data_IF_470383619456
#
_entry.id   IF_470383619456
#
_cell.length_a   1.000
_cell.length_b   1.000
_cell.length_c   1.000
_cell.angle_alpha   90.00
_cell.angle_beta   90.00
_cell.angle_gamma   90.00
#
_symmetry.space_group_name_H-M   'P 1'
#
loop_
_entity.id
_entity.type
_entity.pdbx_description
1 polymer ?
#
# COMPACT_ATOMS: atom_id res chain seq x y z
N UNK A 1 21.27 0.78 13.08
CA UNK A 1 21.82 -0.15 13.67
C UNK A 1 20.31 -1.29 13.13
N UNK A 2 19.56 -1.03 14.37
CA UNK A 2 18.24 -1.99 14.18
C UNK A 2 17.55 -2.05 12.45
N UNK A 3 17.35 -0.85 11.73
CA UNK A 3 16.77 -0.72 10.85
C UNK A 3 17.76 -1.32 9.51
N UNK A 4 19.00 -0.85 9.34
CA UNK A 4 20.40 -1.90 8.53
C UNK A 4 19.95 -2.76 8.96
N UNK A 5 20.15 -3.62 9.96
CA UNK A 5 20.33 -4.67 10.18
C UNK A 5 19.48 -5.85 9.43
N UNK A 6 17.86 -5.56 9.54
CA UNK A 6 16.83 -6.05 9.41
C UNK A 6 16.76 -5.56 7.21
N UNK A 7 17.02 -4.97 6.94
CA UNK A 7 17.26 -4.65 5.47
C UNK A 7 18.29 -5.44 4.89
N UNK A 8 19.14 -5.73 5.58
CA UNK A 8 20.49 -6.17 5.42
C UNK A 8 20.23 -7.98 5.00
N UNK A 9 19.46 -8.00 6.26
CA UNK A 9 19.14 -9.60 6.12
C UNK A 9 17.76 -9.90 4.89
N UNK A 10 17.01 -9.11 5.10
CA UNK A 10 16.39 -9.62 3.99
C UNK A 10 16.99 -9.32 2.16
N UNK A 11 17.89 -8.20 2.47
CA UNK A 11 18.83 -8.37 1.19
C UNK A 11 19.38 -9.80 1.14
N UNK A 12 19.78 -10.01 1.70
CA UNK A 12 21.02 -11.42 1.81
C UNK A 12 20.03 -12.63 1.77
N UNK A 13 18.57 -12.76 2.16
CA UNK A 13 17.75 -13.51 1.72
C UNK A 13 17.61 -13.70 0.55
N UNK A 14 17.17 -12.34 -0.25
CA UNK A 14 16.77 -12.65 -1.83
C UNK A 14 18.06 -12.56 -2.60
N UNK A 15 19.58 -12.68 -1.95
CA UNK A 15 20.61 -13.41 -2.49
C UNK A 15 20.67 -14.50 -2.60
N UNK A 16 20.63 -15.17 -1.71
CA UNK A 16 20.39 -16.49 -1.73
C UNK A 16 19.08 -17.42 -2.26
N UNK A 17 18.40 -16.65 -2.49
CA UNK A 17 17.02 -17.53 -3.73
C UNK A 17 17.84 -16.82 -4.95
N UNK A 18 18.06 -15.94 -5.06
CA UNK A 18 18.79 -15.50 -6.61
C UNK A 18 19.97 -16.42 -6.98
N UNK A 19 21.06 -16.82 -5.89
CA UNK A 19 21.97 -17.65 -6.13
C UNK A 19 21.73 -19.33 -6.62
N UNK A 20 20.53 -19.61 -5.35
CA UNK A 20 20.33 -21.38 -5.91
C UNK A 20 19.45 -20.98 -7.51
N UNK A 21 18.85 -20.14 -7.96
CA UNK A 21 17.81 -19.84 -9.51
C UNK A 21 19.41 -19.96 -10.35
N UNK A 22 20.36 -19.25 -9.72
CA UNK A 22 21.29 -19.05 -10.77
C UNK A 22 22.39 -20.56 -10.66
N UNK A 23 22.66 -21.06 -9.89
CA UNK A 23 23.02 -22.61 -9.97
C UNK A 23 22.67 -23.17 -10.80
N UNK A 24 21.46 -23.70 -10.84
CA UNK A 24 20.29 -23.73 -11.24
C UNK A 24 20.54 -23.67 -12.77
N UNK A 25 20.57 -22.54 -13.24
CA UNK A 25 20.89 -21.98 -14.55
C UNK A 25 21.99 -22.50 -14.99
N UNK A 26 23.08 -22.40 -14.25
CA UNK A 26 25.00 -22.41 -14.79
C UNK A 26 24.72 -24.54 -15.22
N UNK A 27 23.85 -24.92 -14.35
CA UNK A 27 23.97 -25.70 -15.13
C UNK A 27 23.34 -26.33 -16.64
N UNK A 28 23.21 -25.11 -17.00
CA UNK A 28 22.24 -25.29 -18.83
C UNK A 28 22.74 -24.04 -19.22
N UNK A 29 24.15 -23.47 -18.74
CA UNK A 29 24.11 -22.26 -19.38
C UNK A 29 24.59 -22.11 -20.95
N UNK A 30 25.00 -23.08 -22.01
CA UNK A 30 25.36 -22.96 -23.45
C UNK A 30 24.43 -21.86 -24.64
N UNK A 31 22.88 -21.80 -23.72
CA UNK A 31 21.97 -21.73 -25.18
C UNK A 31 20.96 -21.12 -24.84
N UNK A 32 21.11 -19.57 -23.56
CA UNK A 32 19.31 -19.19 -22.96
C UNK A 32 19.99 -17.53 -23.30
N UNK A 33 18.57 -16.73 -23.62
CA UNK A 33 18.67 -15.34 -23.91
C UNK A 33 18.41 -14.42 -22.40
N UNK A 34 18.22 -12.99 -22.37
CA UNK A 34 17.57 -12.62 -21.54
C UNK A 34 16.58 -13.19 -21.23
N UNK A 35 15.48 -13.42 -22.05
CA UNK A 35 14.34 -13.55 -21.54
C UNK A 35 14.11 -14.60 -20.95
N UNK A 36 14.93 -15.84 -21.19
CA UNK A 36 14.77 -17.01 -20.41
C UNK A 36 15.29 -16.37 -18.80
N UNK A 37 16.29 -16.03 -18.82
CA UNK A 37 16.69 -15.63 -17.24
C UNK A 37 15.62 -14.79 -16.50
N UNK A 38 14.77 -13.72 -17.62
CA UNK A 38 13.58 -13.57 -16.27
C UNK A 38 12.98 -14.36 -16.16
N UNK A 39 12.68 -15.24 -17.18
CA UNK A 39 11.67 -16.26 -16.87
C UNK A 39 11.90 -17.28 -15.62
N UNK A 40 13.24 -17.54 -15.67
CA UNK A 40 13.75 -18.18 -14.61
C UNK A 40 13.55 -17.90 -13.03
N UNK A 41 13.86 -16.36 -12.85
CA UNK A 41 13.46 -15.46 -12.03
C UNK A 41 12.43 -15.38 -11.25
N UNK A 42 11.80 -14.97 -12.51
CA UNK A 42 10.58 -14.61 -11.90
C UNK A 42 9.64 -15.87 -11.02
N UNK A 43 9.72 -17.10 -11.61
CA UNK A 43 9.22 -18.31 -11.60
C UNK A 43 10.14 -19.14 -10.06
N UNK A 44 11.17 -18.42 -10.02
CA UNK A 44 11.71 -19.06 -8.50
C UNK A 44 10.99 -17.90 -7.46
N UNK A 45 11.01 -17.24 -7.73
CA UNK A 45 10.52 -15.84 -6.59
C UNK A 45 9.23 -15.82 -6.77
N UNK A 46 8.27 -16.03 -7.65
CA UNK A 46 6.95 -16.20 -7.56
C UNK A 46 5.98 -16.68 -5.97
N UNK A 47 6.65 -17.56 -5.50
CA UNK A 47 6.75 -17.10 -3.86
C UNK A 47 6.51 -15.96 -2.85
N UNK A 48 7.24 -15.10 -3.78
CA UNK A 48 7.49 -13.87 -3.38
C UNK A 48 6.65 -12.29 -3.74
N UNK A 49 6.27 -13.24 -5.27
CA UNK A 49 5.39 -12.03 -5.82
C UNK A 49 5.99 -11.36 -6.21
N UNK A 50 7.99 -11.52 -7.19
CA UNK A 50 8.00 -11.10 -7.91
C UNK A 50 7.53 -11.38 -9.60
N UNK A 51 7.06 -10.72 -10.12
CA UNK A 51 6.49 -10.21 -11.26
C UNK A 51 8.16 -10.25 -12.48
N UNK A 52 7.66 -10.50 -13.53
CA UNK A 52 8.42 -10.51 -14.69
C UNK A 52 8.90 -9.06 -14.62
N UNK A 53 8.52 -8.24 -14.93
CA UNK A 53 8.56 -6.42 -15.16
C UNK A 53 9.65 -6.09 -13.66
N UNK A 54 9.67 -6.64 -12.52
CA UNK A 54 10.57 -6.14 -11.66
C UNK A 54 11.84 -6.91 -12.01
N UNK A 55 11.95 -7.93 -12.27
CA UNK A 55 13.39 -8.77 -12.91
C UNK A 55 13.82 -8.00 -13.52
N UNK A 56 13.01 -7.73 -15.14
CA UNK A 56 13.59 -6.62 -15.92
C UNK A 56 13.96 -5.24 -15.15
N UNK A 57 13.03 -4.32 -15.01
CA UNK A 57 13.09 -3.00 -14.25
C UNK A 57 14.91 -3.33 -13.55
N UNK A 58 15.21 -4.38 -12.61
CA UNK A 58 16.12 -4.88 -11.80
C UNK A 58 17.55 -5.03 -12.74
N UNK A 59 17.39 -5.46 -13.88
CA UNK A 59 17.73 -5.85 -14.69
C UNK A 59 18.43 -4.97 -15.88
N UNK A 60 18.13 -3.83 -16.07
CA UNK A 60 17.76 -2.69 -16.15
C UNK A 60 19.18 -1.62 -15.24
N UNK A 61 19.06 -1.86 -14.18
CA UNK A 61 19.69 -1.09 -12.65
C UNK A 61 20.95 -1.58 -13.15
N UNK A 62 21.02 -2.85 -12.92
CA UNK A 62 22.44 -3.72 -12.28
C UNK A 62 22.58 -4.81 -13.04
N UNK A 63 23.89 -6.02 -13.20
CA UNK A 63 24.20 -7.07 -13.33
C UNK A 63 23.63 -8.03 -12.64
N UNK A 64 23.45 -9.13 -12.92
CA UNK A 64 22.74 -10.21 -12.22
C UNK A 64 24.51 -10.89 -11.47
N UNK A 65 25.57 -10.55 -12.45
CA UNK A 65 26.69 -10.86 -12.20
C UNK A 65 27.58 -10.44 -10.35
N UNK A 66 26.12 -9.59 -9.68
CA UNK A 66 26.90 -8.98 -8.65
C UNK A 66 25.33 -9.24 -8.36
N UNK A 67 25.45 -10.54 -7.41
CA UNK A 67 23.90 -10.84 -6.88
C UNK A 67 23.74 -10.34 -5.65
N UNK A 68 24.39 -10.12 -4.71
CA UNK A 68 23.49 -8.59 -3.48
C UNK A 68 23.48 -7.72 -4.43
N UNK A 69 24.01 -6.77 -4.71
CA UNK A 69 23.64 -5.57 -5.38
C UNK A 69 22.22 -6.00 -6.33
N UNK A 70 22.08 -7.04 -7.10
CA UNK A 70 21.03 -7.12 -7.81
C UNK A 70 19.88 -7.71 -7.26
N UNK A 71 19.96 -8.15 -5.95
CA UNK A 71 19.13 -8.68 -4.89
C UNK A 71 18.52 -7.81 -4.37
N UNK A 72 19.58 -6.65 -3.60
CA UNK A 72 18.69 -5.63 -2.95
C UNK A 72 18.09 -4.40 -3.61
N UNK A 73 18.48 -4.09 -4.77
CA UNK A 73 17.77 -3.45 -6.14
C UNK A 73 16.33 -4.44 -6.74
N UNK A 74 16.39 -5.42 -6.77
CA UNK A 74 15.10 -6.29 -6.98
C UNK A 74 14.03 -6.37 -5.64
N UNK A 75 15.10 -6.07 -4.70
CA UNK A 75 13.68 -5.93 -3.44
C UNK A 75 13.14 -4.72 -3.03
N UNK A 76 14.57 -4.07 -3.31
CA UNK A 76 13.63 -2.34 -3.47
C UNK A 76 12.35 -1.70 -4.92
N UNK A 77 12.30 -2.68 -6.04
CA UNK A 77 11.35 -2.70 -6.69
C UNK A 77 10.30 -3.24 -6.43
N UNK A 78 10.72 -5.01 -5.88
CA UNK A 78 9.61 -5.89 -5.44
C UNK A 78 8.52 -5.48 -4.65
N UNK A 79 9.51 -4.73 -3.24
CA UNK A 79 8.89 -5.36 -1.79
C UNK A 79 9.56 -3.80 -1.34
N UNK A 80 9.25 -2.63 -1.61
CA UNK A 80 9.26 -0.82 -1.12
C UNK A 80 8.86 -1.15 0.88
N UNK A 81 10.28 -0.76 1.27
CA UNK A 81 9.81 -0.54 3.26
C UNK A 81 9.54 0.78 3.48
N UNK A 82 8.49 0.97 4.14
CA UNK A 82 7.94 1.79 5.01
C UNK A 82 8.70 1.71 6.73
N UNK A 83 9.18 2.52 7.32
CA UNK A 83 9.41 2.56 8.42
C UNK A 83 8.64 3.56 9.36
N UNK A 84 7.69 2.73 10.21
CA UNK A 84 6.75 2.68 11.25
C UNK A 84 8.02 3.62 12.35
N UNK A 85 8.44 4.77 13.00
CA UNK A 85 8.89 5.35 13.91
C UNK A 85 8.29 5.62 14.75
N UNK A 86 8.33 4.70 16.03
CA UNK A 86 7.24 4.19 16.72
C UNK A 86 7.33 4.86 18.11
N UNK A 87 6.45 5.28 19.00
CA UNK A 87 6.98 5.75 20.28
C UNK A 87 6.96 7.37 20.51
N UNK A 88 6.68 8.52 19.28
CA UNK A 88 6.74 9.45 19.01
C UNK A 88 6.16 9.96 20.49
N UNK A 89 5.52 9.64 21.14
CA UNK A 89 4.80 10.07 22.76
C UNK A 89 6.07 10.15 23.83
N UNK A 90 7.22 9.99 23.63
CA UNK A 90 8.16 10.05 24.56
C UNK A 90 9.15 11.15 23.85
N UNK A 91 9.64 12.24 24.68
CA UNK A 91 10.57 13.11 25.17
C UNK A 91 11.46 13.54 24.23
N UNK A 92 12.09 12.06 24.50
CA UNK A 92 13.45 12.09 23.37
C UNK A 92 12.93 11.59 22.10
N UNK A 93 11.72 11.30 21.76
CA UNK A 93 11.61 10.65 20.35
C UNK A 93 11.31 11.95 19.37
N UNK A 94 11.87 13.05 19.50
CA UNK A 94 11.76 13.63 18.52
C UNK A 94 12.96 14.22 17.70
N UNK A 95 13.73 14.03 18.29
CA UNK A 95 15.04 14.01 18.07
C UNK A 95 15.83 13.07 17.24
N UNK A 96 15.41 11.72 17.87
CA UNK A 96 16.00 10.67 17.26
C UNK A 96 15.16 10.54 15.92
N UNK A 97 14.17 11.08 15.49
CA UNK A 97 13.30 10.69 14.39
C UNK A 97 13.33 12.19 13.51
N UNK A 98 14.18 13.18 13.77
CA UNK A 98 15.08 14.23 12.60
C UNK A 98 15.66 13.49 12.17
N UNK A 99 17.01 12.54 13.31
CA UNK A 99 18.38 11.84 12.71
C UNK A 99 17.77 11.06 11.97
N UNK A 100 16.96 10.02 11.72
CA UNK A 100 15.85 8.97 11.21
C UNK A 100 15.41 9.66 9.91
N UNK A 101 15.06 10.54 9.68
CA UNK A 101 14.13 11.38 8.79
C UNK A 101 15.45 12.01 7.57
N UNK A 102 16.41 12.30 8.17
CA UNK A 102 17.81 12.68 6.93
C UNK A 102 18.26 10.87 6.17
N UNK A 103 18.16 10.08 7.06
CA UNK A 103 18.41 8.81 6.42
C UNK A 103 17.99 7.63 5.48
N UNK A 104 16.44 8.03 5.89
CA UNK A 104 15.32 7.29 5.42
C UNK A 104 13.99 7.93 4.64
N UNK A 105 13.76 8.04 3.29
CA UNK A 105 12.94 8.41 2.49
C UNK A 105 11.79 8.30 2.98
N UNK A 106 11.24 6.93 2.90
CA UNK A 106 10.03 6.48 3.65
C UNK A 106 9.74 6.07 5.19
N UNK A 107 9.88 7.36 5.93
CA UNK A 107 9.71 7.02 7.22
C UNK A 107 8.76 7.76 7.56
N UNK A 108 7.40 7.64 8.75
CA UNK A 108 6.48 8.30 9.38
C UNK A 108 6.38 7.86 10.72
N UNK A 109 6.45 8.99 11.50
CA UNK A 109 6.41 9.30 12.82
C UNK A 109 5.25 8.43 13.39
N UNK A 110 5.01 7.64 14.41
CA UNK A 110 3.92 6.87 14.72
C UNK A 110 3.99 6.78 16.23
N UNK A 111 2.64 7.20 16.97
CA UNK A 111 2.07 6.70 18.41
C UNK A 111 1.47 5.48 18.42
N UNK A 112 1.99 4.37 18.45
CA UNK A 112 0.56 3.15 18.44
C UNK A 112 -0.26 2.69 19.99
N UNK A 113 0.38 3.48 20.78
CA UNK A 113 -0.12 3.37 21.79
C UNK A 113 -1.19 4.47 22.22
N UNK A 114 -1.03 5.34 21.31
CA UNK A 114 -2.29 6.65 21.21
C UNK A 114 -3.36 6.23 20.57
N UNK A 115 -2.77 5.56 19.45
CA UNK A 115 -3.48 4.79 18.67
C UNK A 115 -4.54 3.89 19.38
N UNK A 116 -4.32 2.91 19.64
CA UNK A 116 -4.61 1.74 20.20
C UNK A 116 -5.69 2.30 21.98
N UNK A 117 -5.02 3.40 22.76
CA UNK A 117 -5.96 4.20 23.64
C UNK A 117 -7.29 5.24 22.26
N UNK A 118 -6.84 5.94 21.73
CA UNK A 118 -8.53 6.80 20.74
C UNK A 118 -9.37 5.29 20.30
N UNK A 119 -9.03 4.35 20.00
CA UNK A 119 -9.76 3.10 19.44
C UNK A 119 -10.35 2.93 20.71
N UNK A 120 -9.90 2.34 21.98
CA UNK A 120 -10.55 1.67 22.97
C UNK A 120 -11.80 2.92 23.34
N UNK A 121 -11.14 4.10 23.59
CA UNK A 121 -12.36 5.21 23.72
C UNK A 121 -13.21 5.45 22.97
N UNK A 122 -13.00 5.08 21.99
CA UNK A 122 -14.20 5.33 20.59
C UNK A 122 -14.99 4.22 20.57
N UNK A 123 -15.01 2.94 20.66
CA UNK A 123 -15.20 1.68 21.27
C UNK A 123 -16.02 2.12 22.39
N UNK A 124 -16.13 2.34 23.19
CA UNK A 124 -16.62 2.51 24.83
C UNK A 124 -17.22 4.00 24.04
N UNK A 125 -17.64 4.84 22.58
CA UNK A 125 -18.64 5.44 22.91
C UNK A 125 -18.58 6.84 23.98
N UNK A 126 -16.62 7.28 24.26
CA UNK A 126 -16.48 8.03 24.85
C UNK A 126 -15.84 9.46 24.25
N UNK A 127 -15.84 8.73 23.42
CA UNK A 127 -15.07 9.90 22.25
C UNK A 127 -15.58 9.64 20.86
N UNK A 128 -15.82 11.03 19.94
CA UNK A 128 -15.84 10.48 18.18
C UNK A 128 -14.52 10.60 17.71
N UNK A 129 -14.56 9.60 17.31
CA UNK A 129 -12.57 9.52 16.23
C UNK A 129 -12.44 8.65 15.36
N UNK A 130 -12.61 9.31 13.83
CA UNK A 130 -11.75 8.75 12.62
C UNK A 130 -9.75 8.62 12.55
N UNK A 131 -9.40 7.34 12.45
CA UNK A 131 -8.18 7.24 12.43
C UNK A 131 -7.42 8.08 11.10
N UNK A 132 -6.17 8.80 12.09
CA UNK A 132 -5.76 9.69 10.91
C UNK A 132 -5.91 11.27 10.99
N UNK A 133 -7.86 10.94 12.12
CA UNK A 133 -7.67 12.68 12.25
C UNK A 133 -7.40 12.98 13.88
N UNK A 134 -8.39 14.11 14.42
CA UNK A 134 -7.72 14.49 15.82
C UNK A 134 -9.77 13.94 16.13
N UNK A 135 -9.75 13.71 17.41
CA UNK A 135 -11.08 13.09 17.97
C UNK A 135 -11.69 14.31 18.83
N UNK A 136 -12.99 13.88 19.01
CA UNK A 136 -13.93 14.81 20.19
C UNK A 136 -14.09 14.02 21.33
N UNK A 137 -14.48 15.01 22.49
CA UNK A 137 -15.02 14.13 23.24
C UNK A 137 -16.44 13.78 23.57
N UNK A 138 -17.53 13.37 23.44
CA UNK A 138 -18.64 13.36 23.16
C UNK A 138 -19.70 13.83 24.40
N UNK A 139 -18.71 12.80 25.73
CA UNK A 139 -19.19 13.71 27.06
C UNK A 139 -18.17 13.80 28.49
N UNK A 140 -17.68 14.66 28.09
CA UNK A 140 -16.71 15.16 29.57
C UNK A 140 -17.08 14.18 30.81
N UNK A 141 -18.69 14.68 31.40
CA UNK A 141 -18.75 13.54 33.13
C UNK A 141 -18.71 11.91 32.68
N UNK A 142 -18.43 11.73 31.44
CA UNK A 142 -18.31 10.16 31.46
C UNK A 142 -16.69 9.55 32.12
N UNK A 143 -15.94 10.51 31.81
CA UNK A 143 -14.36 10.27 31.57
C UNK A 143 -14.15 10.39 33.28
N UNK A 144 -13.04 9.50 33.46
CA UNK A 144 -12.22 9.59 34.64
C UNK A 144 -11.24 10.75 34.48
N UNK A 145 -10.61 11.32 35.68
CA UNK A 145 -9.44 12.32 35.80
C UNK A 145 -8.53 11.65 34.84
N UNK A 146 -8.25 10.27 35.00
CA UNK A 146 -6.93 9.71 34.27
C UNK A 146 -7.03 9.62 33.26
N UNK A 147 -8.77 9.17 32.36
CA UNK A 147 -8.78 9.37 30.77
C UNK A 147 -8.36 10.81 30.26
N UNK A 148 -9.24 11.70 31.05
CA UNK A 148 -9.01 12.97 31.04
C UNK A 148 -7.53 13.42 30.35
N UNK A 149 -6.75 13.37 31.44
CA UNK A 149 -5.35 13.81 31.16
C UNK A 149 -4.82 12.83 30.30
N UNK A 150 -5.03 11.43 30.04
CA UNK A 150 -4.20 10.97 28.73
C UNK A 150 -4.81 11.38 27.61
N UNK A 151 -6.26 11.85 27.22
CA UNK A 151 -6.38 12.22 26.02
C UNK A 151 -5.69 13.64 26.11
N UNK A 152 -5.62 14.45 26.50
CA UNK A 152 -4.74 15.90 26.84
C UNK A 152 -3.70 15.44 26.52
N UNK A 153 -2.85 14.19 27.23
CA UNK A 153 -1.75 13.99 26.76
C UNK A 153 -1.65 13.84 25.34
N UNK A 154 -2.43 13.14 24.59
CA UNK A 154 -2.16 12.27 23.24
C UNK A 154 -2.36 14.01 22.31
N UNK A 155 -3.35 14.43 22.57
CA UNK A 155 -3.89 15.37 21.86
C UNK A 155 -2.66 16.52 21.50
N UNK A 156 -1.91 17.28 22.33
CA UNK A 156 -0.77 17.83 22.98
C UNK A 156 0.32 17.41 22.43
N UNK A 157 0.70 16.09 22.77
CA UNK A 157 1.74 15.60 22.71
C UNK A 157 2.37 14.81 21.42
N UNK A 158 1.25 14.49 20.32
CA UNK A 158 1.34 13.57 19.84
C UNK A 158 0.28 14.59 18.65
N UNK A 159 -1.18 14.76 18.43
CA UNK A 159 -1.32 14.91 17.32
C UNK A 159 -1.70 16.29 17.10
N UNK A 160 -1.31 17.25 18.07
CA UNK A 160 -1.04 18.91 17.88
C UNK A 160 0.54 18.81 17.00
N UNK A 161 1.51 17.79 17.45
CA UNK A 161 2.77 18.00 16.89
C UNK A 161 3.08 17.07 15.32
N UNK A 162 2.30 15.89 15.20
CA UNK A 162 2.11 15.52 14.27
C UNK A 162 1.27 15.32 13.43
N UNK A 163 -0.03 15.65 13.62
CA UNK A 163 -0.94 15.94 12.78
C UNK A 163 -2.00 15.15 13.16
N UNK A 164 -1.28 13.93 13.67
CA UNK A 164 -2.12 12.13 14.06
C UNK A 164 -1.45 11.28 14.36
N UNK A 165 -2.02 10.44 15.00
CA UNK A 165 -1.43 8.89 15.53
C UNK A 165 -0.18 8.35 14.52
N UNK A 166 -0.17 8.64 13.24
CA UNK A 166 0.46 8.09 12.45
C UNK A 166 0.45 6.59 11.97
N UNK A 167 -0.32 5.86 12.52
CA UNK A 167 -0.78 4.75 12.11
C UNK A 167 -1.44 5.00 10.67
N UNK A 168 -2.62 5.75 10.43
CA UNK A 168 -3.18 5.59 9.04
C UNK A 168 -2.55 6.21 7.98
N UNK A 169 -1.41 7.14 8.37
CA UNK A 169 -0.77 7.70 7.61
C UNK A 169 0.52 7.01 6.76
N UNK A 170 1.28 5.89 8.06
CA UNK A 170 1.59 4.30 7.42
C UNK A 170 0.98 4.06 6.38
N UNK A 171 -0.36 3.60 6.42
CA UNK A 171 -1.52 2.68 5.63
C UNK A 171 -1.62 3.58 4.60
N UNK A 172 -1.94 4.50 4.60
CA UNK A 172 -1.84 5.31 3.37
C UNK A 172 -0.85 5.56 2.28
N UNK A 173 0.29 5.61 2.53
CA UNK A 173 1.79 6.09 2.39
C UNK A 173 2.19 4.82 1.96
N UNK A 174 1.89 3.23 2.20
CA UNK A 174 2.06 1.98 2.05
C UNK A 174 0.90 1.28 0.45
N UNK A 175 0.20 2.25 0.52
CA UNK A 175 -1.03 1.86 0.08
C UNK A 175 -0.82 2.14 -1.30
N UNK A 176 -0.72 3.91 -1.50
CA UNK A 176 -0.56 5.36 -2.32
C UNK A 176 0.02 5.25 -2.85
N UNK A 177 1.49 5.50 -2.06
CA UNK A 177 2.62 6.38 -2.38
C UNK A 177 3.57 4.73 -3.00
N UNK A 178 3.79 3.96 -1.91
CA UNK A 178 4.57 3.05 -2.34
C UNK A 178 4.39 1.87 -3.25
N UNK A 179 3.16 1.31 -2.92
CA UNK A 179 2.48 0.72 -3.98
C UNK A 179 1.94 1.33 -5.33
N UNK A 180 1.49 2.47 -5.18
CA UNK A 180 0.95 3.31 -6.02
C UNK A 180 -0.44 2.53 -6.45
N UNK A 181 -1.11 2.13 -5.60
CA UNK A 181 -2.52 1.87 -5.74
C UNK A 181 -2.88 2.90 -5.94
N UNK A 182 -5.01 2.66 -6.67
CA UNK A 182 -5.81 3.67 -6.72
C UNK A 182 -6.82 3.77 -5.97
N UNK A 183 -7.73 3.79 -5.75
CA UNK A 183 -8.98 3.83 -5.44
C UNK A 183 -10.09 4.18 -5.95
N UNK A 184 -10.74 3.04 -6.65
CA UNK A 184 -11.74 3.00 -7.86
C UNK A 184 -13.35 2.56 -7.29
N UNK A 185 -14.14 2.96 -7.88
CA UNK A 185 -15.50 2.74 -7.33
C UNK A 185 -16.32 2.15 -7.88
N UNK A 186 -16.39 0.98 -8.59
CA UNK A 186 -17.93 0.49 -9.29
C UNK A 186 -18.87 0.77 -8.96
N UNK A 187 -19.90 0.89 -9.71
CA UNK A 187 -21.54 0.82 -9.57
C UNK A 187 -22.19 0.55 -10.66
N UNK A 188 -23.52 0.06 -10.00
CA UNK A 188 -24.41 -0.44 -11.21
C UNK A 188 -25.16 0.47 -11.63
N UNK A 189 -25.69 2.11 -11.42
CA UNK A 189 -25.92 2.81 -11.75
C UNK A 189 -25.34 4.15 -12.00
N UNK A 190 -24.67 4.37 -13.17
CA UNK A 190 -23.70 5.70 -12.82
C UNK A 190 -24.59 7.05 -12.81
N UNK A 191 -26.06 7.15 -12.59
CA UNK A 191 -27.06 8.37 -12.11
C UNK A 191 -27.09 8.50 -10.97
N UNK A 192 -27.64 7.10 -10.17
CA UNK A 192 -28.47 7.44 -8.76
C UNK A 192 -26.42 6.88 -8.21
N UNK A 193 -25.43 6.28 -8.70
CA UNK A 193 -24.18 6.10 -8.01
C UNK A 193 -24.83 4.97 -7.09
N UNK A 194 -25.62 4.07 -7.39
CA UNK A 194 -26.28 2.85 -6.35
C UNK A 194 -25.71 1.45 -6.50
N UNK A 195 -25.39 0.74 -6.45
CA UNK A 195 -25.79 -0.64 -6.74
C UNK A 195 -27.55 -1.04 -6.51
N UNK A 196 -27.74 -2.33 -6.99
CA UNK A 196 -29.76 -2.55 -7.13
C UNK A 196 -30.31 -2.94 -5.89
N UNK A 197 -29.40 -2.12 -5.06
CA UNK A 197 -30.64 -2.92 -3.16
C UNK A 197 -30.40 -1.31 -3.14
N UNK A 198 -30.00 -0.24 -3.85
CA UNK A 198 -30.31 1.65 -3.63
C UNK A 198 -28.75 2.01 -2.29
N UNK A 199 -27.85 1.06 -2.18
CA UNK A 199 -26.44 1.80 -1.78
C UNK A 199 -25.69 2.28 -2.66
N UNK A 200 -25.46 3.32 -1.72
CA UNK A 200 -24.69 4.49 -2.76
C UNK A 200 -23.21 4.26 -3.08
N UNK A 201 -22.55 4.19 -3.85
CA UNK A 201 -20.77 3.79 -3.82
C UNK A 201 -21.13 2.38 -2.84
N UNK A 202 -21.50 1.21 -3.57
CA UNK A 202 -21.59 0.17 -2.31
C UNK A 202 -20.07 -0.44 -1.99
N UNK A 203 -19.00 -0.26 -3.32
CA UNK A 203 -17.77 -1.37 -2.98
C UNK A 203 -16.60 -0.29 -3.85
N UNK A 204 -15.18 -0.10 -2.68
CA UNK A 204 -14.05 0.42 -3.15
C UNK A 204 -13.04 -0.60 -3.83
N UNK A 205 -12.39 -0.62 -4.88
CA UNK A 205 -11.60 -1.51 -4.89
C UNK A 205 -9.95 -0.51 -5.36
N UNK A 206 -9.02 -1.24 -4.85
CA UNK A 206 -7.58 -1.05 -4.56
C UNK A 206 -6.78 -1.44 -5.94
N UNK A 207 -6.30 -0.81 -6.83
CA UNK A 207 -5.76 -1.22 -7.64
C UNK A 207 -4.33 -1.11 -7.98
N UNK A 208 -3.33 -1.16 -9.04
CA UNK A 208 -2.57 -0.62 -8.94
C UNK A 208 -2.81 0.49 -10.45
N UNK A 209 -1.72 1.77 -10.04
CA UNK A 209 -2.00 2.96 -11.17
C UNK A 209 -1.91 1.76 -12.14
N UNK A 210 -2.08 2.42 -13.75
CA UNK A 210 -2.20 2.04 -15.45
C UNK A 210 -3.13 0.84 -15.26
N UNK A 211 -3.62 0.54 -14.35
CA UNK A 211 -4.93 -0.78 -14.21
C UNK A 211 -5.92 0.00 -15.58
N UNK A 212 -6.23 -0.88 -16.91
CA UNK A 212 -6.94 -0.21 -17.77
C UNK A 212 -8.47 -0.85 -17.39
N UNK A 213 -9.47 0.05 -18.07
CA UNK A 213 -10.61 -0.72 -17.31
C UNK A 213 -11.37 -2.09 -17.35
N UNK A 214 -10.73 -2.78 -18.74
CA UNK A 214 -10.94 -4.09 -19.48
C UNK A 214 -10.44 -5.09 -17.70
N UNK A 215 -9.02 -4.65 -17.78
CA UNK A 215 -8.64 -5.56 -16.52
C UNK A 215 -9.13 -5.32 -14.92
N UNK A 216 -9.92 -4.09 -14.45
CA UNK A 216 -10.40 -3.66 -13.82
C UNK A 216 -12.22 -4.48 -13.56
N UNK A 217 -12.78 -4.70 -14.94
CA UNK A 217 -13.74 -5.64 -15.17
C UNK A 217 -13.08 -7.13 -14.75
N UNK A 218 -12.09 -7.91 -14.88
CA UNK A 218 -11.48 -9.04 -14.75
C UNK A 218 -11.57 -8.98 -13.07
N UNK A 219 -11.14 -8.10 -12.53
CA UNK A 219 -10.80 -7.58 -10.93
C UNK A 219 -12.08 -7.96 -10.21
N UNK A 220 -13.35 -7.30 -11.09
CA UNK A 220 -14.50 -7.58 -10.09
C UNK A 220 -15.13 -8.87 -10.20
N UNK A 221 -15.17 -9.44 -11.40
CA UNK A 221 -15.62 -10.80 -11.52
C UNK A 221 -15.08 -10.92 -12.94
N UNK A 222 -15.34 -12.37 -13.10
CA UNK A 222 -14.77 -12.91 -14.57
C UNK A 222 -15.38 -12.73 -15.62
N UNK A 223 -16.89 -13.50 -15.56
CA UNK A 223 -17.70 -12.97 -16.12
C UNK A 223 -18.01 -11.40 -16.68
N UNK A 224 -18.02 -11.04 -15.97
CA UNK A 224 -17.76 -9.13 -15.97
C UNK A 224 -16.87 -8.83 -17.46
N UNK A 225 -15.78 -9.47 -16.97
CA UNK A 225 -14.79 -8.90 -18.05
C UNK A 225 -14.67 -9.82 -19.36
N UNK A 226 -14.86 -11.13 -19.26
CA UNK A 226 -15.39 -11.52 -20.22
C UNK A 226 -16.36 -10.99 -21.59
N UNK A 227 -17.64 -10.89 -20.62
CA UNK A 227 -18.66 -10.32 -21.49
C UNK A 227 -18.59 -8.61 -21.29
N UNK A 228 -17.42 -8.14 -21.28
CA UNK A 228 -17.31 -6.51 -21.11
C UNK A 228 -17.75 -5.74 -22.70
N UNK A 229 -18.16 -4.69 -22.10
CA UNK A 229 -18.70 -4.06 -23.68
C UNK A 229 -17.99 -2.67 -23.80
N UNK A 230 -18.48 -1.47 -22.84
CA UNK A 230 -17.78 -0.53 -22.30
C UNK A 230 -18.02 -0.02 -20.90
N UNK A 231 -17.16 0.67 -20.30
CA UNK A 231 -17.38 1.75 -19.15
C UNK A 231 -18.11 2.49 -19.30
N UNK A 232 -18.68 3.60 -18.20
CA UNK A 232 -19.61 4.73 -17.66
C UNK A 232 -18.62 5.37 -17.04
N UNK A 233 -17.68 6.66 -17.33
CA UNK A 233 -17.57 7.41 -16.29
C UNK A 233 -19.27 8.25 -15.73
N UNK A 234 -19.35 7.80 -14.08
CA UNK A 234 -20.44 8.14 -13.43
C UNK A 234 -20.06 10.11 -13.56
N UNK A 235 -18.96 10.49 -13.32
CA UNK A 235 -18.81 12.50 -13.20
C UNK A 235 -19.25 12.48 -14.60
N UNK A 236 -18.89 12.53 -15.82
CA UNK A 236 -18.25 12.84 -16.52
C UNK A 236 -19.56 12.66 -17.76
N UNK A 237 -20.29 11.19 -17.31
CA UNK A 237 -21.41 10.57 -18.66
C UNK A 237 -20.89 10.03 -19.80
N UNK A 238 -19.54 9.77 -19.82
CA UNK A 238 -18.70 9.67 -21.41
C UNK A 238 -18.80 8.77 -20.91
N UNK A 239 -18.57 7.38 -22.24
CA UNK A 239 -18.10 5.92 -22.36
C UNK A 239 -16.48 6.13 -22.29
N UNK A 240 -16.36 5.24 -21.69
CA UNK A 240 -14.60 4.43 -21.80
C UNK A 240 -14.71 3.41 -22.72
N UNK A 241 -13.54 3.36 -23.19
CA UNK A 241 -12.66 2.30 -23.98
C UNK A 241 -12.44 1.04 -23.06
N UNK A 242 -12.07 0.01 -23.82
CA UNK A 242 -11.48 -1.05 -23.17
C UNK A 242 -9.98 -0.56 -21.99
N UNK A 243 -9.07 0.32 -22.98
CA UNK A 243 -7.71 0.32 -22.85
C UNK A 243 -7.74 1.82 -21.81
N UNK A 244 -9.43 2.35 -21.50
CA UNK A 244 -9.00 3.53 -20.23
C UNK A 244 -8.21 3.22 -19.23
N UNK A 245 -7.28 4.17 -19.31
CA UNK A 245 -6.39 4.35 -17.76
C UNK A 245 -6.86 4.59 -16.20
N UNK A 246 -7.11 3.93 -15.58
CA UNK A 246 -7.94 3.98 -14.33
C UNK A 246 -7.49 4.94 -13.65
N UNK A 247 -7.94 5.98 -13.33
CA UNK A 247 -7.54 7.05 -11.95
C UNK A 247 -8.06 7.35 -10.61
N UNK A 248 -7.43 7.69 -10.06
CA UNK A 248 -7.88 7.98 -8.56
C UNK A 248 -9.22 8.30 -8.16
N UNK A 249 -10.29 7.73 -7.95
CA UNK A 249 -11.33 7.71 -7.45
C UNK A 249 -12.11 7.86 -8.54
N UNK A 250 -11.63 7.88 -9.73
CA UNK A 250 -12.76 6.78 -10.30
C UNK A 250 -13.75 6.63 -10.37
N UNK A 251 -14.99 6.60 -10.41
CA UNK A 251 -16.55 6.12 -10.30
C UNK A 251 -16.97 5.60 -11.97
N UNK A 252 -17.41 4.14 -12.34
CA UNK A 252 -17.49 3.72 -13.21
C UNK A 252 -18.27 2.62 -13.07
N UNK A 253 -19.45 2.43 -13.92
CA UNK A 253 -20.74 1.75 -14.44
C UNK A 253 -19.41 0.82 -15.78
N UNK A 254 -19.78 -0.24 -15.26
CA UNK A 254 -18.87 -1.45 -16.09
C UNK A 254 -20.49 -2.09 -16.90
N UNK A 255 -20.72 -1.87 -18.45
CA UNK A 255 -21.34 -2.02 -19.12
C UNK A 255 -20.91 -3.57 -19.66
N UNK A 256 -21.69 -4.46 -19.66
CA UNK A 256 -21.38 -6.27 -19.98
C UNK A 256 -22.74 -6.72 -20.62
N UNK A 257 -22.50 -7.57 -21.58
CA UNK A 257 -23.82 -8.08 -22.37
C UNK A 257 -24.43 -9.02 -21.27
N UNK A 258 -26.08 -9.09 -20.88
CA UNK A 258 -26.36 -10.11 -20.30
C UNK A 258 -26.23 -11.31 -21.04
#
# INVERSE_FOLDING_TARGET
MDIEFLEKEIDLWFASIIERAIQKFEKKIAKFSKADLVQVLAEQLSGLEVKKEHVEKALEKTSISDVENFAKVLRKISKPILIAANKIDLPQAQANFERLKERYEHIVPTSAEAEIALKKAAEKNLIEYLPGNDFKILEESKLDERQLKALKLIREGVIEKYGSTGIQACLNKAVFELLDYIAVYPVADSNKLCDKEGNVLPDVFLVPKGTTLKEFAFKIHTEIGEKFICGIDARTKRKLSADYVLKDRDVIEIAFRK
#
